data_IF_085397471618
#
_entry.id   IF_085397471618
#
_cell.length_a   1.000
_cell.length_b   1.000
_cell.length_c   1.000
_cell.angle_alpha   90.00
_cell.angle_beta   90.00
_cell.angle_gamma   90.00
#
_symmetry.space_group_name_H-M   'P 1'
#
loop_
_entity.id
_entity.type
_entity.pdbx_description
1 polymer ?
#
# COMPACT_ATOMS: atom_id res chain seq x y z
N UNK A 1 -11.77 -10.13 7.40
CA UNK A 1 -11.15 -9.20 6.64
C UNK A 1 -10.43 -8.34 7.31
N UNK A 2 -9.62 -7.56 7.01
CA UNK A 2 -8.68 -6.36 7.56
C UNK A 2 -9.30 -5.43 6.86
N UNK A 3 -9.51 -4.57 7.92
CA UNK A 3 -10.23 -3.00 7.59
C UNK A 3 -8.73 -2.31 6.88
N UNK A 4 -7.42 -2.53 6.94
CA UNK A 4 -6.24 -1.84 6.56
C UNK A 4 -6.50 -1.91 5.07
N UNK A 5 -7.01 -3.51 4.54
CA UNK A 5 -7.18 -3.27 2.91
C UNK A 5 -7.73 -2.23 2.48
N UNK A 6 -9.17 -2.12 2.89
CA UNK A 6 -10.00 -0.78 2.25
C UNK A 6 -9.56 -0.08 2.59
N UNK A 7 -8.99 0.65 3.45
CA UNK A 7 -8.51 1.92 3.79
C UNK A 7 -7.14 2.05 3.01
N UNK A 8 -6.19 1.47 2.95
CA UNK A 8 -5.20 1.21 2.30
C UNK A 8 -5.59 1.63 0.26
N UNK A 9 -6.67 0.85 0.04
CA UNK A 9 -7.27 0.68 -1.09
C UNK A 9 -7.79 2.56 -2.06
N UNK A 10 -8.43 3.02 -0.59
CA UNK A 10 -8.61 4.33 -0.50
C UNK A 10 -7.60 5.47 -0.56
N UNK A 11 -6.90 5.04 0.32
CA UNK A 11 -5.53 6.14 0.16
C UNK A 11 -5.01 5.95 -1.20
N UNK A 12 -4.90 4.50 -1.77
CA UNK A 12 -4.53 5.12 -2.92
C UNK A 12 -5.14 5.35 -4.33
N UNK A 13 -6.43 5.98 -4.14
CA UNK A 13 -6.80 6.27 -4.48
C UNK A 13 -6.76 8.02 -4.87
N UNK A 14 -6.50 8.68 -3.27
CA UNK A 14 -6.15 9.74 -3.75
C UNK A 14 -4.58 10.22 -3.53
N UNK A 15 -4.12 9.00 -3.15
CA UNK A 15 -2.30 9.63 -3.16
C UNK A 15 -1.79 8.47 -4.00
N UNK A 16 -0.49 8.58 -4.64
CA UNK A 16 0.26 8.02 -5.22
C UNK A 16 0.98 6.97 -4.39
N UNK A 17 1.67 7.43 -3.58
CA UNK A 17 2.86 6.81 -2.72
C UNK A 17 1.69 6.92 -1.04
N UNK A 18 1.88 5.78 -0.45
CA UNK A 18 0.99 5.43 0.86
C UNK A 18 2.47 4.64 1.66
N UNK A 19 2.78 4.85 2.87
CA UNK A 19 3.72 4.50 3.54
C UNK A 19 3.27 3.45 4.64
N UNK A 20 3.48 1.97 4.97
CA UNK A 20 3.07 1.23 6.21
C UNK A 20 4.28 1.42 6.53
N UNK A 21 3.98 1.81 7.99
CA UNK A 21 5.40 1.91 8.77
C UNK A 21 5.87 0.67 9.30
N UNK A 22 7.09 0.28 9.08
CA UNK A 22 8.53 -0.63 9.44
C UNK A 22 8.04 -1.72 8.18
N UNK A 23 6.80 -1.71 7.25
CA UNK A 23 6.79 -2.69 6.07
C UNK A 23 7.34 -2.05 4.90
N UNK A 24 6.70 -1.13 4.05
CA UNK A 24 7.16 -0.40 3.11
C UNK A 24 5.93 0.30 2.59
N UNK A 25 6.50 0.75 1.16
CA UNK A 25 5.45 1.59 0.50
C UNK A 25 4.59 1.11 -0.60
N UNK A 26 3.72 1.25 -0.98
CA UNK A 26 2.42 0.92 -2.38
C UNK A 26 2.67 2.24 -3.03
N UNK A 27 3.31 2.20 -3.84
CA UNK A 27 3.19 3.33 -5.22
C UNK A 27 2.62 3.01 -6.49
N UNK A 28 1.88 4.01 -6.32
CA UNK A 28 1.10 3.70 -7.77
C UNK A 28 1.79 5.10 -8.90
N UNK A 29 1.55 3.97 -10.08
CA UNK A 29 2.45 4.69 -11.22
C UNK A 29 1.43 4.59 -12.37
N UNK A 30 1.35 5.78 -12.96
CA UNK A 30 1.15 6.08 -14.17
C UNK A 30 1.41 5.34 -15.27
N UNK A 31 1.15 4.64 -16.20
CA UNK A 31 1.43 4.28 -17.30
C UNK A 31 0.87 5.27 -18.63
N UNK A 32 1.22 5.64 -19.19
CA UNK A 32 0.72 6.13 -20.48
C UNK A 32 0.26 5.64 -21.41
N UNK A 33 -0.50 5.76 -22.54
CA UNK A 33 -0.88 5.01 -23.62
C UNK A 33 0.12 4.83 -24.58
N UNK A 34 0.26 3.48 -25.08
CA UNK A 34 1.41 3.19 -26.33
C UNK A 34 0.70 3.12 -27.10
N UNK A 35 0.84 2.90 -28.37
CA UNK A 35 0.91 3.21 -29.86
C UNK A 35 1.99 2.28 -30.36
N UNK A 36 1.35 0.84 -30.76
CA UNK A 36 2.66 0.11 -31.51
C UNK A 36 2.14 0.00 -33.26
N UNK A 37 2.76 1.07 -33.88
CA UNK A 37 2.50 1.30 -35.53
C UNK A 37 2.44 -0.02 -35.87
N UNK A 38 3.51 -1.24 -35.76
CA UNK A 38 3.43 -2.30 -36.78
C UNK A 38 2.58 -3.33 -35.98
N UNK A 39 1.73 -3.43 -35.12
CA UNK A 39 0.97 -3.98 -34.87
C UNK A 39 -0.43 -3.47 -35.11
N UNK A 40 -0.76 -2.08 -34.81
CA UNK A 40 -1.38 -1.18 -35.00
C UNK A 40 -2.25 -1.54 -33.83
N UNK A 41 -1.89 -1.38 -32.78
CA UNK A 41 -2.65 -1.84 -31.67
C UNK A 41 -2.04 -0.89 -30.52
N UNK A 42 -3.25 -0.05 -29.95
CA UNK A 42 -3.28 0.94 -28.61
C UNK A 42 -3.74 0.72 -27.70
N UNK A 43 -2.38 0.83 -26.86
CA UNK A 43 -2.43 0.32 -25.16
C UNK A 43 -3.22 1.32 -24.62
N UNK A 44 -4.21 1.36 -23.88
CA UNK A 44 -4.20 2.23 -23.24
C UNK A 44 -3.31 2.90 -21.84
N UNK A 45 -4.23 4.01 -21.29
CA UNK A 45 -3.70 4.63 -20.09
C UNK A 45 -3.79 3.96 -19.32
N UNK A 46 -3.04 3.60 -17.59
CA UNK A 46 -3.67 2.82 -17.01
C UNK A 46 -2.65 3.25 -15.68
N UNK A 47 -2.50 2.31 -14.61
CA UNK A 47 -1.96 2.45 -13.87
C UNK A 47 -1.08 1.18 -13.33
N UNK A 48 0.06 0.91 -12.54
CA UNK A 48 0.67 0.00 -11.97
C UNK A 48 0.90 0.18 -10.61
N UNK A 49 0.84 -1.02 -9.52
CA UNK A 49 1.11 -0.65 -7.93
C UNK A 49 2.42 -1.37 -8.52
N UNK A 50 3.24 -0.76 -7.63
CA UNK A 50 4.38 -1.35 -7.01
C UNK A 50 4.57 -1.23 -5.51
N UNK A 51 5.91 -1.73 -5.18
CA UNK A 51 6.15 -1.92 -3.26
C UNK A 51 7.44 -1.83 -3.36
N UNK A 52 7.91 -1.13 -2.35
CA UNK A 52 9.20 -0.85 -1.89
C UNK A 52 9.29 -0.65 -0.44
N UNK A 53 10.00 -2.42 -0.20
CA UNK A 53 9.95 -2.40 1.11
C UNK A 53 11.17 -1.86 1.65
N UNK A 54 11.96 -0.44 1.50
CA UNK A 54 13.12 0.06 1.84
C UNK A 54 12.06 1.82 1.95
N UNK A 55 10.94 1.82 1.89
CA UNK A 55 10.59 3.48 2.54
C UNK A 55 9.52 2.92 3.39
N UNK A 56 10.23 2.71 4.63
CA UNK A 56 9.60 2.24 5.56
C UNK A 56 9.34 4.02 6.89
N UNK A 57 9.36 4.99 6.11
CA UNK A 57 9.05 6.02 6.95
C UNK A 57 7.91 6.68 7.14
N UNK A 58 7.30 6.53 8.47
CA UNK A 58 5.51 6.88 8.18
C UNK A 58 5.25 8.17 7.64
N UNK A 59 4.53 8.89 6.43
CA UNK A 59 4.60 9.47 5.83
C UNK A 59 3.04 10.20 6.67
N UNK A 60 2.23 9.76 7.38
CA UNK A 60 1.18 10.38 7.84
C UNK A 60 0.08 9.87 7.06
N UNK A 61 0.30 9.76 5.76
CA UNK A 61 -0.90 9.65 4.79
C UNK A 61 -1.87 8.32 5.44
N UNK A 62 -1.66 7.69 6.02
CA UNK A 62 -2.22 6.51 6.21
C UNK A 62 -2.82 6.43 7.56
N UNK A 63 -2.11 7.33 8.78
CA UNK A 63 -2.83 7.70 9.89
C UNK A 63 -4.29 8.53 9.81
N UNK A 64 -3.95 9.98 8.39
CA UNK A 64 -4.75 10.43 8.26
C UNK A 64 -6.21 9.88 7.99
N UNK A 65 -6.21 8.51 7.04
CA UNK A 65 -7.06 8.29 6.25
C UNK A 65 -7.80 7.02 7.42
N UNK A 66 -6.85 6.62 8.35
CA UNK A 66 -7.66 5.40 9.34
C UNK A 66 -8.16 7.14 10.63
N UNK A 67 -7.99 7.79 10.64
CA UNK A 67 -8.68 9.01 11.46
C UNK A 67 -9.75 9.45 10.85
N UNK A 68 -9.76 9.66 9.50
CA UNK A 68 -11.07 10.02 8.64
C UNK A 68 -12.15 8.61 8.65
N UNK A 69 -11.77 7.31 8.30
CA UNK A 69 -12.37 6.79 8.12
C UNK A 69 -12.85 5.62 9.47
N UNK A 70 -12.62 6.04 10.19
CA UNK A 70 -12.53 5.32 12.02
C UNK A 70 -13.52 6.46 12.77
N UNK A 71 -13.07 7.73 12.40
CA UNK A 71 -14.02 8.72 13.22
C UNK A 71 -12.94 8.88 14.49
N UNK A 72 -10.98 9.16 14.14
CA UNK A 72 -10.48 9.04 15.52
C UNK A 72 -10.21 10.68 14.94
N UNK A 73 -9.17 11.12 16.22
CA UNK A 73 -7.92 12.21 16.02
C UNK A 73 -6.81 10.79 15.90
N UNK A 74 -6.35 11.82 14.65
CA UNK A 74 -5.29 12.00 14.31
C UNK A 74 -4.44 10.50 15.56
N UNK A 75 -4.03 11.17 16.56
CA UNK A 75 -3.10 10.33 17.36
C UNK A 75 -3.30 8.91 17.79
N UNK A 76 -4.68 9.01 17.83
CA UNK A 76 -5.35 7.51 18.36
C UNK A 76 -5.46 6.36 16.90
N UNK A 77 -5.84 7.37 15.57
CA UNK A 77 -5.66 6.54 14.45
C UNK A 77 -4.22 6.08 14.34
N UNK A 78 -3.50 6.61 14.33
CA UNK A 78 -1.78 6.30 14.61
C UNK A 78 -1.71 4.97 15.38
N UNK A 79 -1.97 4.91 16.75
CA UNK A 79 -2.14 3.61 17.62
C UNK A 79 -2.57 2.47 16.83
N UNK A 80 -3.65 3.11 16.31
CA UNK A 80 -4.25 1.66 14.97
C UNK A 80 -3.79 1.07 14.14
N UNK A 81 -3.23 1.98 13.69
CA UNK A 81 -2.34 1.73 12.47
C UNK A 81 -1.33 1.15 12.67
N UNK A 82 -0.91 1.20 13.85
CA UNK A 82 0.55 0.53 14.50
C UNK A 82 0.10 -0.78 14.66
N UNK A 83 -0.53 -0.89 15.41
CA UNK A 83 -1.28 -2.18 15.58
C UNK A 83 -1.68 -3.07 14.74
N UNK A 84 -2.36 -2.59 13.51
CA UNK A 84 -2.59 -3.43 12.08
C UNK A 84 -1.48 -3.89 11.59
N UNK A 85 -0.74 -2.71 11.05
CA UNK A 85 0.42 -3.23 10.58
C UNK A 85 1.46 -3.94 11.64
N UNK A 86 1.28 -3.99 12.58
CA UNK A 86 2.37 -5.34 13.77
C UNK A 86 1.17 -6.80 13.35
N UNK A 87 0.33 -6.80 12.77
CA UNK A 87 0.16 -7.91 12.88
C UNK A 87 0.04 -8.14 11.07
N UNK A 88 0.26 -7.56 10.65
CA UNK A 88 0.53 -7.73 8.98
C UNK A 88 1.95 -7.81 8.89
N UNK A 89 2.72 -7.35 9.82
CA UNK A 89 4.57 -7.55 9.43
C UNK A 89 4.66 -9.52 10.10
N UNK A 90 3.91 -9.58 11.15
CA UNK A 90 4.07 -11.26 11.57
C UNK A 90 3.39 -12.06 10.77
N UNK A 91 2.28 -11.71 10.27
CA UNK A 91 1.63 -12.62 8.88
C UNK A 91 2.74 -12.98 7.83
N UNK A 92 3.58 -11.54 7.53
CA UNK A 92 4.10 -11.74 6.40
C UNK A 92 5.62 -12.75 6.48
N UNK A 93 5.72 -12.58 7.90
CA UNK A 93 7.32 -13.15 8.70
C UNK A 93 6.85 -14.06 8.31
N UNK A 94 5.85 -14.89 9.06
CA UNK A 94 5.38 -16.38 9.10
C UNK A 94 5.69 -17.04 7.64
N UNK A 95 5.34 -15.94 6.53
CA UNK A 95 4.46 -16.15 5.41
C UNK A 95 5.86 -16.99 4.44
N UNK A 96 7.24 -15.66 4.62
CA UNK A 96 8.60 -15.63 4.01
C UNK A 96 8.90 -16.61 4.40
N UNK A 97 9.20 -16.60 5.80
CA UNK A 97 9.41 -17.91 6.80
C UNK A 97 9.32 -19.27 6.34
N UNK A 98 8.16 -19.40 5.85
CA UNK A 98 7.48 -20.84 5.72
C UNK A 98 7.79 -21.08 4.29
N UNK A 99 8.13 -20.00 3.27
CA UNK A 99 8.71 -20.17 1.78
C UNK A 99 10.05 -20.48 1.83
N UNK A 100 10.71 -19.82 2.61
CA UNK A 100 12.12 -20.37 2.59
C UNK A 100 12.46 -21.49 2.93
N UNK A 101 11.78 -21.57 4.29
CA UNK A 101 12.21 -23.28 4.73
C UNK A 101 11.61 -24.18 3.43
N UNK A 102 10.49 -24.11 3.13
CA UNK A 102 10.24 -25.17 1.79
C UNK A 102 11.55 -24.99 0.35
N UNK A 103 11.99 -23.64 0.41
CA UNK A 103 13.13 -23.84 -0.77
C UNK A 103 14.41 -24.93 -0.40
#
# INVERSE_FOLDING_TARGET
>A
MYRIGDILEQALLLHDCVVLPTIGAFIVEQTPPLYDKDLNVITPAGQRISFNASLVDRDGILDSCYARTLGLSVRRARLVVDSDVTVIRHQLYQSVGYTVSSS
#
